data_IF_267946137986
#
_entry.id   IF_267946137986
#
_cell.length_a   1.000
_cell.length_b   1.000
_cell.length_c   1.000
_cell.angle_alpha   90.00
_cell.angle_beta   90.00
_cell.angle_gamma   90.00
#
_symmetry.space_group_name_H-M   'P 1'
#
loop_
_entity.id
_entity.type
_entity.pdbx_description
1 polymer ?
#
# COMPACT_ATOMS: atom_id res chain seq x y z
N UNK A 1 -1.60 12.43 -9.53
CA UNK A 1 0.07 11.77 -10.18
C UNK A 1 0.74 10.78 -9.19
N UNK A 2 0.35 9.95 -8.72
CA UNK A 2 0.99 8.47 -7.66
C UNK A 2 2.76 8.93 -8.04
N UNK A 3 3.39 8.92 -6.63
CA UNK A 3 4.89 8.74 -6.70
C UNK A 3 5.04 7.24 -6.00
N UNK A 4 4.81 6.56 -7.29
CA UNK A 4 5.06 5.00 -7.16
C UNK A 4 6.91 4.55 -6.62
N UNK A 5 7.36 5.21 -6.86
CA UNK A 5 8.76 5.21 -6.56
C UNK A 5 9.65 6.35 -5.39
N UNK A 6 10.33 5.57 -4.33
CA UNK A 6 10.65 7.26 -3.71
C UNK A 6 11.78 6.53 -3.71
N UNK A 7 12.93 7.78 -4.12
CA UNK A 7 14.73 7.77 -3.79
C UNK A 7 14.77 8.11 -2.84
N UNK A 8 15.81 7.89 -1.44
CA UNK A 8 16.24 8.25 -0.07
C UNK A 8 17.42 8.05 0.04
N UNK A 9 18.24 9.32 0.41
CA UNK A 9 19.68 9.52 0.92
C UNK A 9 19.78 8.40 1.72
N UNK A 10 20.81 8.15 2.19
CA UNK A 10 21.10 6.46 2.43
C UNK A 10 21.38 7.49 3.99
N UNK A 11 22.11 7.92 4.31
CA UNK A 11 21.80 8.31 5.78
C UNK A 11 20.71 8.75 6.93
N UNK A 12 19.47 8.92 5.79
CA UNK A 12 17.92 8.78 6.35
C UNK A 12 17.07 7.57 6.03
N UNK A 13 17.31 6.51 5.20
CA UNK A 13 16.78 5.80 4.61
C UNK A 13 16.03 4.73 6.14
N UNK A 14 16.34 4.36 7.09
CA UNK A 14 15.76 3.57 7.88
C UNK A 14 14.82 4.80 9.04
N UNK A 15 15.35 5.60 9.32
CA UNK A 15 14.00 6.42 10.09
C UNK A 15 13.30 6.88 9.26
N UNK A 16 13.68 7.52 8.06
CA UNK A 16 12.61 7.47 7.09
C UNK A 16 11.83 6.23 6.90
N UNK A 17 11.86 5.31 6.57
CA UNK A 17 11.16 3.87 6.20
C UNK A 17 10.38 3.73 7.44
N UNK A 18 10.95 4.02 8.85
CA UNK A 18 10.20 3.80 9.95
C UNK A 18 8.75 4.37 10.12
N UNK A 19 8.96 6.29 9.72
CA UNK A 19 8.11 7.12 9.89
C UNK A 19 6.98 6.87 9.20
N UNK A 20 7.78 6.38 7.44
CA UNK A 20 6.46 5.91 6.23
C UNK A 20 5.53 4.62 6.50
N UNK A 21 6.26 3.57 7.03
CA UNK A 21 5.05 2.93 7.76
C UNK A 21 4.57 2.84 8.47
N UNK A 22 4.80 4.00 9.70
CA UNK A 22 3.60 3.85 10.63
C UNK A 22 2.73 4.89 10.05
N UNK A 23 3.02 6.10 9.50
CA UNK A 23 1.67 6.65 9.01
C UNK A 23 1.30 5.87 7.51
N UNK A 24 1.76 4.80 6.52
CA UNK A 24 0.85 4.04 6.17
C UNK A 24 0.14 3.06 6.60
N UNK A 25 0.62 2.76 7.34
CA UNK A 25 -0.43 1.63 8.72
C UNK A 25 -1.92 2.02 8.74
N UNK A 26 -2.22 3.51 8.63
CA UNK A 26 -3.49 4.21 8.72
C UNK A 26 -4.12 4.19 8.07
N UNK A 27 -3.58 4.01 6.64
CA UNK A 27 -3.96 4.31 5.23
C UNK A 27 -4.84 3.10 5.02
N UNK A 28 -5.59 2.33 5.76
CA UNK A 28 -6.84 1.01 5.36
C UNK A 28 -7.93 1.30 4.45
N UNK A 29 -8.17 0.61 3.22
CA UNK A 29 -9.73 0.87 2.66
C UNK A 29 -10.66 0.81 3.49
N UNK A 30 -11.33 1.83 3.29
CA UNK A 30 -12.74 1.48 4.25
C UNK A 30 -14.07 1.61 3.58
N UNK A 31 -15.03 2.04 4.30
CA UNK A 31 -16.63 2.34 3.49
C UNK A 31 -16.31 3.46 3.02
N UNK A 32 -16.42 4.04 1.64
CA UNK A 32 -16.65 5.24 1.19
C UNK A 32 -17.85 6.06 1.60
N UNK A 33 -18.77 5.64 2.60
CA UNK A 33 -19.64 6.37 3.01
C UNK A 33 -19.32 7.09 4.76
N UNK A 34 -18.70 6.04 5.39
CA UNK A 34 -17.92 7.05 6.48
C UNK A 34 -16.66 7.82 6.81
N UNK A 35 -17.22 8.92 7.31
CA UNK A 35 -16.60 10.20 6.38
C UNK A 35 -15.32 9.93 7.40
N UNK A 36 -14.58 9.08 8.11
CA UNK A 36 -13.44 9.00 9.00
C UNK A 36 -12.98 8.38 8.00
N UNK A 37 -13.31 7.45 7.07
CA UNK A 37 -12.02 6.46 5.73
C UNK A 37 -11.41 8.02 5.47
N UNK A 38 -10.02 7.90 5.09
CA UNK A 38 -9.17 8.30 4.27
C UNK A 38 -9.00 7.37 3.12
N UNK A 39 -8.94 6.28 2.70
CA UNK A 39 -8.59 5.87 1.41
C UNK A 39 -9.78 5.03 0.96
N UNK A 40 -10.21 5.00 0.11
CA UNK A 40 -11.41 4.08 -1.26
C UNK A 40 -11.40 2.97 -1.56
N UNK A 41 -11.94 2.13 -1.77
CA UNK A 41 -11.86 1.04 -2.23
C UNK A 41 -11.32 1.39 -4.02
N UNK A 42 -10.54 0.16 -4.25
CA UNK A 42 -10.49 0.27 -6.10
C UNK A 42 -11.58 -0.05 -6.82
N UNK A 43 -11.44 0.61 -8.35
CA UNK A 43 -12.69 0.56 -9.12
C UNK A 43 -13.92 -0.52 -9.12
N UNK A 44 -13.07 -1.90 -9.71
CA UNK A 44 -13.49 -2.86 -9.72
C UNK A 44 -12.83 -4.31 -8.81
N UNK A 45 -12.71 -5.63 -8.76
CA UNK A 45 -12.26 -6.79 -8.74
C UNK A 45 -11.26 -6.90 -9.52
N UNK A 46 -11.17 -6.42 -11.34
CA UNK A 46 -10.38 -7.09 -12.33
C UNK A 46 -9.26 -5.93 -11.81
N UNK A 47 -9.39 -4.54 -11.53
CA UNK A 47 -8.63 -3.90 -11.26
C UNK A 47 -7.73 -4.59 -9.80
N UNK A 48 -8.85 -4.67 -8.74
CA UNK A 48 -7.54 -5.41 -7.61
C UNK A 48 -6.88 -6.59 -7.71
N UNK A 49 -7.26 -7.71 -8.79
CA UNK A 49 -6.70 -8.75 -8.99
C UNK A 49 -5.44 -8.01 -9.79
N UNK A 50 -5.55 -7.42 -10.76
CA UNK A 50 -4.21 -6.44 -11.23
C UNK A 50 -2.78 -5.94 -10.43
N UNK A 51 -3.80 -5.03 -9.46
CA UNK A 51 -2.88 -4.50 -8.26
C UNK A 51 -2.36 -5.73 -7.58
N UNK A 52 -2.99 -6.52 -7.37
CA UNK A 52 -2.53 -8.02 -6.58
C UNK A 52 -1.29 -9.01 -7.46
N UNK A 53 -1.62 -8.19 -8.69
CA UNK A 53 -0.59 -9.40 -9.34
C UNK A 53 0.72 -8.97 -9.55
N UNK A 54 0.81 -7.58 -9.38
CA UNK A 54 2.00 -6.47 -9.42
C UNK A 54 2.95 -6.76 -7.96
N UNK A 55 2.19 -6.86 -6.68
CA UNK A 55 2.72 -7.23 -5.45
C UNK A 55 3.18 -8.58 -5.56
N UNK A 56 2.55 -9.07 -5.99
CA UNK A 56 3.54 -10.76 -5.89
C UNK A 56 4.33 -10.67 -7.27
N UNK A 57 4.71 -10.13 -8.30
CA UNK A 57 5.48 -9.90 -8.58
C UNK A 57 6.87 -9.10 -8.08
N UNK A 58 6.28 -8.25 -7.03
CA UNK A 58 7.53 -7.16 -6.06
C UNK A 58 8.09 -8.27 -5.12
N UNK A 59 7.06 -9.42 -4.28
CA UNK A 59 7.47 -10.10 -3.66
C UNK A 59 8.28 -11.23 -4.10
N UNK A 60 8.65 -11.41 -5.46
CA UNK A 60 10.04 -12.03 -5.88
C UNK A 60 11.50 -11.39 -5.91
N UNK A 61 11.40 -9.90 -5.98
CA UNK A 61 12.70 -9.35 -6.38
C UNK A 61 12.83 -8.12 -5.67
N UNK A 62 12.02 -7.98 -4.12
CA UNK A 62 12.24 -7.19 -3.06
C UNK A 62 11.87 -7.73 -1.44
N UNK A 63 12.20 -6.83 -0.72
CA UNK A 63 11.78 -6.75 0.49
C UNK A 63 10.06 -6.58 0.71
N UNK A 64 9.14 -7.58 0.92
CA UNK A 64 8.04 -6.58 1.81
C UNK A 64 8.14 -5.71 2.92
N UNK A 65 8.31 -4.41 2.93
CA UNK A 65 8.21 -3.60 4.15
C UNK A 65 6.95 -3.60 4.76
N UNK A 66 5.83 -3.42 4.09
CA UNK A 66 3.89 -3.39 4.45
C UNK A 66 3.36 -3.94 3.63
N UNK A 67 2.29 -5.07 3.85
CA UNK A 67 1.71 -5.32 3.25
C UNK A 67 0.33 -5.06 3.67
N UNK A 68 -0.79 -4.25 2.97
CA UNK A 68 -1.62 -3.80 2.82
C UNK A 68 -3.16 -4.67 2.20
N UNK A 69 -2.71 -6.17 1.38
CA UNK A 69 -3.31 -6.77 1.02
C UNK A 69 -4.88 -7.29 2.04
N UNK A 70 -4.27 -7.50 3.31
CA UNK A 70 -5.47 -8.40 3.82
C UNK A 70 -6.80 -7.15 4.47
N UNK A 71 -7.81 -7.88 3.67
CA UNK A 71 -8.89 -6.71 3.67
C UNK A 71 -10.28 -7.53 3.91
N UNK A 72 -11.10 -7.08 4.34
CA UNK A 72 -12.64 -8.03 4.70
C UNK A 72 -13.26 -7.67 2.62
N UNK A 73 -13.29 -6.41 2.20
CA UNK A 73 -13.59 -6.39 0.80
C UNK A 73 -12.73 -6.91 -1.03
N UNK A 74 -13.10 -6.81 -1.38
CA UNK A 74 -12.73 -7.81 -3.14
C UNK A 74 -11.95 -6.93 -3.69
N UNK A 75 -12.14 -5.58 -4.03
CA UNK A 75 -11.79 -4.43 -4.13
C UNK A 75 -11.34 -3.51 -3.00
N UNK A 76 -10.56 -3.73 -1.91
CA UNK A 76 -9.91 -3.09 -1.46
C UNK A 76 -8.18 -3.73 -1.11
N UNK A 77 -7.56 -3.09 -1.54
CA UNK A 77 -6.23 -2.83 -1.32
C UNK A 77 -5.40 -1.75 -1.22
N UNK A 78 -4.90 -1.99 0.39
CA UNK A 78 -4.16 -0.99 1.34
C UNK A 78 -2.99 -0.96 0.67
N UNK A 79 -2.43 0.32 1.22
CA UNK A 79 -0.84 0.38 1.18
C UNK A 79 0.26 -0.76 1.16
N UNK A 80 1.20 -0.94 0.52
CA UNK A 80 2.13 -1.87 0.31
C UNK A 80 3.49 -1.53 -0.19
N UNK A 81 4.41 -1.54 0.40
CA UNK A 81 5.44 -0.97 0.43
C UNK A 81 6.44 -2.30 0.59
N UNK A 82 7.28 -1.82 -0.90
CA UNK A 82 8.74 -2.66 -1.22
C UNK A 82 9.90 -2.19 -0.90
N UNK A 83 10.84 -2.76 -0.39
CA UNK A 83 12.32 -1.82 -0.11
C UNK A 83 12.91 -2.61 -0.78
#
# INVERSE_FOLDING_TARGET
IAGTRLLLEESIADEFLTLLKAQAQHWQPGNPLDPDTTMGMLIDNAHADNVHSFIRGGEAKSTLFLDGRKNPWPAAVGPTIFV
#
